data_IF_025617513218
#
_entry.id   IF_025617513218
#
_cell.length_a   1.000
_cell.length_b   1.000
_cell.length_c   1.000
_cell.angle_alpha   90.00
_cell.angle_beta   90.00
_cell.angle_gamma   90.00
#
_symmetry.space_group_name_H-M   'P 1'
#
loop_
_entity.id
_entity.type
_entity.pdbx_description
1 polymer ?
#
# COMPACT_ATOMS: atom_id res chain seq x y z
N UNK A 1 -34.53 -16.14 -46.95
CA UNK A 1 -34.02 -17.53 -46.52
C UNK A 1 -32.09 -17.14 -46.37
N UNK A 2 -31.97 -15.48 -45.68
CA UNK A 2 -30.66 -15.07 -45.72
C UNK A 2 -30.11 -14.63 -44.72
N UNK A 3 -31.14 -14.67 -43.40
CA UNK A 3 -31.11 -13.45 -42.24
C UNK A 3 -30.64 -14.69 -41.19
N UNK A 4 -30.92 -16.07 -41.28
CA UNK A 4 -30.89 -17.55 -40.31
C UNK A 4 -29.24 -17.92 -40.18
N UNK A 5 -28.65 -17.68 -40.93
CA UNK A 5 -27.17 -17.57 -41.20
C UNK A 5 -25.80 -16.84 -40.44
N UNK A 6 -26.40 -15.39 -40.79
CA UNK A 6 -25.59 -14.01 -40.28
C UNK A 6 -25.98 -13.98 -38.16
N UNK A 7 -26.79 -14.39 -37.82
CA UNK A 7 -27.15 -14.88 -37.03
C UNK A 7 -26.50 -16.04 -35.70
N UNK A 8 -26.81 -16.84 -36.82
CA UNK A 8 -25.68 -18.45 -36.24
C UNK A 8 -24.32 -17.91 -35.96
N UNK A 9 -24.19 -16.98 -36.88
CA UNK A 9 -22.45 -16.93 -37.43
C UNK A 9 -22.08 -15.89 -36.33
N UNK A 10 -22.84 -14.98 -35.88
CA UNK A 10 -22.81 -13.91 -34.42
C UNK A 10 -22.59 -14.90 -33.24
N UNK A 11 -23.74 -15.41 -32.83
CA UNK A 11 -24.07 -16.48 -31.48
C UNK A 11 -22.27 -17.00 -31.07
N UNK A 12 -21.50 -17.91 -32.47
CA UNK A 12 -20.47 -18.52 -32.62
C UNK A 12 -19.65 -17.69 -32.34
N UNK A 13 -19.28 -16.47 -32.66
CA UNK A 13 -18.04 -15.46 -32.34
C UNK A 13 -18.25 -14.84 -31.10
N UNK A 14 -19.56 -14.57 -30.45
CA UNK A 14 -19.55 -14.51 -29.00
C UNK A 14 -19.18 -15.07 -28.35
N UNK A 15 -19.22 -16.65 -28.51
CA UNK A 15 -19.30 -17.58 -28.17
C UNK A 15 -17.67 -17.79 -27.47
N UNK A 16 -16.97 -17.84 -28.80
CA UNK A 16 -15.31 -17.92 -29.03
C UNK A 16 -15.24 -16.93 -28.25
N UNK A 17 -14.89 -15.74 -28.37
CA UNK A 17 -14.44 -14.47 -27.63
C UNK A 17 -14.80 -14.52 -26.06
N UNK A 18 -15.78 -15.30 -25.55
CA UNK A 18 -16.41 -15.62 -24.16
C UNK A 18 -15.41 -16.50 -23.72
N UNK A 19 -15.24 -17.65 -24.42
CA UNK A 19 -14.34 -19.11 -23.96
C UNK A 19 -13.02 -18.27 -24.27
N UNK A 20 -12.32 -17.53 -24.98
CA UNK A 20 -11.15 -17.13 -24.95
C UNK A 20 -10.85 -15.75 -23.60
N UNK A 21 -11.81 -14.97 -23.58
CA UNK A 21 -11.24 -14.07 -21.97
C UNK A 21 -11.62 -14.84 -21.11
N UNK A 22 -12.12 -16.27 -21.07
CA UNK A 22 -12.10 -17.08 -19.78
C UNK A 22 -11.17 -17.76 -19.50
N UNK A 23 -10.49 -18.73 -20.58
CA UNK A 23 -9.18 -19.00 -20.76
C UNK A 23 -8.12 -18.00 -20.47
N UNK A 24 -8.33 -16.99 -20.44
CA UNK A 24 -7.12 -15.83 -19.93
C UNK A 24 -7.19 -15.54 -18.67
N UNK A 25 -8.30 -15.25 -18.20
CA UNK A 25 -8.61 -15.19 -16.87
C UNK A 25 -8.36 -16.16 -15.86
N UNK A 26 -8.39 -17.90 -16.31
CA UNK A 26 -7.97 -19.08 -16.25
C UNK A 26 -6.56 -18.72 -15.68
N UNK A 27 -5.31 -18.44 -16.80
CA UNK A 27 -3.90 -17.92 -16.50
C UNK A 27 -3.53 -17.01 -15.82
N UNK A 28 -4.35 -16.18 -14.88
CA UNK A 28 -3.59 -15.55 -13.85
C UNK A 28 -4.09 -16.05 -12.52
N UNK A 29 -2.49 -17.66 -12.30
CA UNK A 29 -2.74 -18.04 -11.37
C UNK A 29 -2.79 -17.21 -9.95
N UNK A 30 -3.39 -17.64 -9.30
CA UNK A 30 -3.22 -16.69 -7.37
C UNK A 30 -1.98 -16.54 -7.25
N UNK A 31 -1.21 -15.53 -7.04
CA UNK A 31 -0.14 -15.27 -6.35
C UNK A 31 0.09 -15.83 -4.81
N UNK A 32 0.02 -16.58 -4.15
CA UNK A 32 0.46 -16.49 -2.72
C UNK A 32 1.53 -16.13 -2.51
N UNK A 33 1.29 -14.74 -1.35
CA UNK A 33 2.27 -14.28 -0.40
C UNK A 33 3.22 -15.14 0.13
N UNK A 34 4.34 -15.43 -0.55
CA UNK A 34 5.49 -16.36 0.08
C UNK A 34 6.41 -15.48 1.49
N UNK A 35 6.56 -16.54 2.07
CA UNK A 35 7.51 -16.84 3.27
C UNK A 35 8.32 -15.64 3.23
N UNK A 36 8.48 -15.01 4.73
CA UNK A 36 9.30 -13.94 5.14
C UNK A 36 11.26 -14.53 4.88
N UNK A 37 11.35 -16.10 4.07
CA UNK A 37 12.71 -15.69 3.70
C UNK A 37 12.55 -15.99 2.34
N UNK A 38 12.82 -15.84 1.51
CA UNK A 38 12.78 -15.46 -0.25
C UNK A 38 14.53 -16.57 -0.41
N UNK A 39 14.29 -17.82 -1.32
CA UNK A 39 15.15 -18.21 -1.87
C UNK A 39 16.11 -17.33 -2.85
N UNK A 40 17.17 -16.91 -3.48
CA UNK A 40 17.58 -15.88 -3.79
C UNK A 40 18.09 -16.62 -5.02
N UNK A 41 17.12 -16.67 -6.41
CA UNK A 41 17.97 -17.19 -7.87
C UNK A 41 19.16 -16.66 -8.38
N UNK A 42 19.45 -15.31 -7.96
CA UNK A 42 20.59 -14.72 -8.29
C UNK A 42 21.11 -14.34 -6.65
N UNK A 43 21.91 -14.75 -6.46
CA UNK A 43 22.32 -14.15 -4.60
C UNK A 43 23.54 -13.19 -5.00
N UNK A 44 23.13 -11.99 -4.77
CA UNK A 44 24.47 -11.03 -5.28
C UNK A 44 25.03 -10.60 -2.94
N UNK A 45 25.84 -9.91 -3.62
CA UNK A 45 26.82 -9.65 -1.78
C UNK A 45 26.01 -8.47 -1.89
N UNK A 46 26.39 -7.72 -0.69
CA UNK A 46 25.76 -6.18 -0.14
C UNK A 46 23.84 -6.11 -0.15
N UNK A 47 23.71 -7.52 -0.27
CA UNK A 47 22.06 -7.15 -0.26
C UNK A 47 21.17 -7.51 0.58
N UNK A 48 21.87 -8.19 1.94
CA UNK A 48 21.38 -8.78 3.17
C UNK A 48 22.00 -7.95 4.13
N UNK A 49 21.54 -7.03 4.98
CA UNK A 49 22.27 -5.88 6.06
C UNK A 49 22.43 -6.48 7.17
N UNK A 50 22.49 -8.00 7.54
CA UNK A 50 23.39 -8.76 8.62
C UNK A 50 24.55 -9.38 7.85
N UNK A 51 25.13 -9.55 6.70
CA UNK A 51 26.24 -9.98 6.10
C UNK A 51 27.32 -9.32 5.43
N UNK A 52 27.14 -7.60 5.78
CA UNK A 52 28.24 -6.94 5.76
C UNK A 52 28.90 -7.06 4.64
N UNK A 53 28.61 -7.44 3.06
CA UNK A 53 29.07 -7.81 1.98
C UNK A 53 30.26 -9.09 2.18
N UNK A 54 30.58 -9.43 3.24
CA UNK A 54 31.71 -10.61 3.35
C UNK A 54 31.09 -11.92 3.01
N UNK A 55 29.74 -12.21 3.07
CA UNK A 55 29.14 -13.39 2.29
C UNK A 55 27.87 -12.93 1.28
N UNK A 56 28.07 -14.13 0.72
CA UNK A 56 26.74 -13.91 -0.27
C UNK A 56 25.52 -15.00 0.21
N UNK A 57 24.56 -14.17 0.97
CA UNK A 57 23.21 -14.14 1.34
C UNK A 57 22.87 -15.30 -0.08
N UNK A 58 21.74 -16.41 0.60
CA UNK A 58 21.29 -17.56 -0.51
C UNK A 58 19.69 -17.31 -0.19
N UNK A 59 18.93 -16.36 0.94
CA UNK A 59 17.72 -16.15 1.77
C UNK A 59 17.90 -14.99 1.96
N UNK A 60 16.99 -14.18 1.66
CA UNK A 60 17.15 -12.76 1.90
C UNK A 60 15.15 -12.34 1.69
N UNK A 61 14.83 -11.00 2.20
CA UNK A 61 13.54 -10.46 2.13
C UNK A 61 13.67 -9.77 0.63
N UNK A 62 12.50 -9.05 -0.51
CA UNK A 62 12.18 -8.57 -1.10
C UNK A 62 13.15 -7.06 -0.50
N UNK A 63 12.21 -6.36 0.04
CA UNK A 63 12.66 -5.47 1.46
C UNK A 63 13.93 -5.21 1.66
N UNK A 64 14.65 -6.53 1.91
CA UNK A 64 16.55 -6.22 1.95
C UNK A 64 17.08 -6.28 0.23
N UNK A 65 16.51 -7.04 -0.27
CA UNK A 65 17.48 -7.37 -1.40
C UNK A 65 17.54 -6.29 -2.53
N UNK A 66 16.12 -5.35 -2.68
CA UNK A 66 16.20 -4.56 -3.95
C UNK A 66 17.04 -3.38 -3.11
N UNK A 67 16.66 -2.70 -2.19
CA UNK A 67 17.36 -1.79 -1.97
C UNK A 67 19.28 -1.65 -1.52
N UNK A 68 19.25 -2.80 -1.31
CA UNK A 68 20.80 -3.57 -1.36
C UNK A 68 21.56 -4.04 -2.74
N UNK A 69 20.60 -3.97 -3.26
CA UNK A 69 21.23 -4.36 -4.97
C UNK A 69 20.87 -2.98 -6.11
N UNK A 70 20.20 -2.16 -5.94
CA UNK A 70 20.05 -0.60 -5.99
C UNK A 70 21.66 0.16 -5.27
N UNK A 71 21.62 0.08 -4.23
CA UNK A 71 22.58 0.42 -3.93
C UNK A 71 24.29 -0.14 -4.20
N UNK A 72 24.12 -1.35 -4.40
CA UNK A 72 25.23 -2.32 -5.41
C UNK A 72 25.40 -1.45 -6.12
N UNK A 73 24.44 -1.55 -7.88
CA UNK A 73 24.44 -0.65 -8.91
C UNK A 73 24.76 1.04 -8.88
N UNK A 74 24.88 1.66 -8.09
CA UNK A 74 25.32 2.92 -7.77
C UNK A 74 26.59 2.52 -7.30
N UNK A 75 27.00 1.68 -6.39
CA UNK A 75 28.28 1.36 -6.01
C UNK A 75 29.63 0.97 -6.92
N UNK A 76 28.80 0.15 -8.03
CA UNK A 76 29.59 -0.25 -8.91
C UNK A 76 29.71 0.70 -10.00
N UNK A 77 28.69 1.47 -10.48
CA UNK A 77 28.75 2.68 -11.15
C UNK A 77 30.16 3.71 -10.52
N UNK A 78 29.69 4.09 -9.48
CA UNK A 78 30.94 4.91 -8.95
C UNK A 78 32.54 4.23 -9.14
N UNK A 79 32.71 3.40 -9.23
CA UNK A 79 33.60 2.55 -8.98
C UNK A 79 34.55 2.52 -10.79
N UNK A 80 33.72 1.93 -11.83
CA UNK A 80 33.68 1.98 -12.90
C UNK A 80 33.77 3.70 -13.35
N UNK A 81 33.13 5.15 -13.45
CA UNK A 81 33.40 5.96 -13.06
C UNK A 81 34.76 6.59 -12.62
N UNK A 82 34.94 6.23 -11.70
CA UNK A 82 36.76 6.51 -11.16
C UNK A 82 37.98 6.18 -11.95
N UNK A 83 37.51 4.28 -12.47
CA UNK A 83 38.49 3.38 -13.52
C UNK A 83 38.75 4.47 -14.71
N UNK A 84 37.36 5.03 -14.95
CA UNK A 84 37.22 6.07 -16.53
C UNK A 84 37.73 7.03 -16.17
N UNK A 85 37.87 7.90 -15.18
CA UNK A 85 38.75 9.21 -15.35
C UNK A 85 39.93 8.69 -14.53
N UNK A 86 40.57 7.98 -14.14
CA UNK A 86 42.12 7.80 -14.18
C UNK A 86 42.14 7.63 -15.45
N UNK A 87 41.75 6.94 -16.46
CA UNK A 87 42.50 5.95 -17.09
C UNK A 87 42.15 7.42 -18.48
N UNK A 88 41.01 8.03 -18.30
CA UNK A 88 41.24 9.36 -19.77
C UNK A 88 42.08 10.19 -19.39
N UNK A 89 42.47 10.19 -17.70
CA UNK A 89 43.17 11.63 -16.91
C UNK A 89 44.98 10.86 -17.42
N UNK A 90 45.21 9.86 -17.38
CA UNK A 90 46.13 9.18 -17.81
C UNK A 90 46.48 9.60 -19.38
N UNK A 91 45.56 9.33 -20.29
CA UNK A 91 45.65 9.45 -21.59
C UNK A 91 45.77 10.56 -22.18
N UNK A 92 45.11 11.57 -21.32
CA UNK A 92 45.28 13.25 -21.40
C UNK A 92 46.47 13.83 -21.17
N UNK A 93 47.35 13.21 -20.11
CA UNK A 93 48.46 13.70 -19.44
C UNK A 93 49.65 13.11 -20.38
N UNK A 94 49.47 12.15 -20.38
CA UNK A 94 50.88 11.20 -21.60
C UNK A 94 50.56 11.48 -23.04
N UNK A 95 49.55 11.63 -23.51
CA UNK A 95 49.71 11.92 -24.99
C UNK A 95 49.53 13.39 -25.47
N UNK A 96 50.96 13.10 -26.51
CA UNK A 96 51.32 14.50 -27.26
C UNK A 96 50.36 14.92 -28.46
N UNK A 97 49.75 14.12 -28.90
CA UNK A 97 48.95 14.07 -30.42
C UNK A 97 47.68 14.84 -29.41
N UNK A 98 47.26 15.68 -30.61
CA UNK A 98 45.72 15.91 -30.10
C UNK A 98 44.74 15.18 -29.83
N UNK A 99 44.39 14.29 -30.64
CA UNK A 99 43.74 13.26 -30.70
C UNK A 99 43.39 12.62 -29.78
N UNK A 100 44.54 11.90 -28.83
CA UNK A 100 44.39 10.88 -27.60
C UNK A 100 43.94 12.30 -26.76
N UNK A 101 44.46 13.40 -26.37
CA UNK A 101 44.10 14.50 -25.79
C UNK A 101 42.80 14.65 -26.04
N UNK A 102 42.21 15.04 -26.88
CA UNK A 102 40.38 14.63 -26.93
C UNK A 102 40.07 13.36 -26.57
N UNK A 103 40.22 12.80 -26.80
CA UNK A 103 39.94 10.67 -26.36
C UNK A 103 40.07 10.95 -25.05
N UNK A 104 41.25 11.24 -24.39
CA UNK A 104 41.18 11.37 -22.86
C UNK A 104 40.03 12.30 -22.18
N UNK A 105 39.57 13.53 -22.62
CA UNK A 105 39.10 14.07 -22.11
C UNK A 105 37.73 13.89 -22.22
N UNK A 106 36.94 13.44 -23.43
CA UNK A 106 35.88 12.77 -23.78
C UNK A 106 35.60 11.68 -23.15
N UNK A 107 36.79 10.72 -22.63
CA UNK A 107 36.47 9.70 -21.41
C UNK A 107 35.69 10.03 -19.87
N UNK A 108 36.79 11.12 -19.42
CA UNK A 108 36.48 12.03 -18.50
C UNK A 108 34.95 12.02 -18.66
N UNK A 109 35.02 13.13 -19.56
CA UNK A 109 33.62 13.79 -19.97
C UNK A 109 32.31 12.39 -19.50
N UNK A 110 32.55 11.80 -20.30
CA UNK A 110 31.34 10.44 -20.42
C UNK A 110 31.13 9.63 -18.96
N UNK A 111 31.93 9.83 -18.94
CA UNK A 111 32.51 9.12 -17.03
C UNK A 111 31.68 10.16 -16.07
N UNK A 112 31.46 11.41 -16.07
CA UNK A 112 31.10 12.51 -15.18
C UNK A 112 29.49 12.32 -15.88
N UNK A 113 29.30 12.66 -16.73
CA UNK A 113 27.52 12.61 -17.29
C UNK A 113 27.05 10.97 -16.84
N UNK A 114 27.80 10.13 -16.51
CA UNK A 114 27.14 9.19 -16.23
C UNK A 114 27.15 8.72 -14.94
N UNK A 115 28.25 9.16 -13.91
CA UNK A 115 27.92 9.38 -12.28
C UNK A 115 26.66 10.90 -12.23
N UNK A 116 26.61 11.97 -13.20
CA UNK A 116 25.64 12.74 -12.83
C UNK A 116 24.57 12.20 -13.35
N UNK A 117 23.87 11.25 -14.01
CA UNK A 117 23.06 10.36 -14.10
C UNK A 117 22.77 9.84 -13.01
N UNK A 118 23.86 9.13 -12.59
CA UNK A 118 23.18 7.76 -11.98
C UNK A 118 22.72 8.93 -10.37
N UNK A 119 23.60 9.81 -10.26
CA UNK A 119 23.25 10.95 -8.76
C UNK A 119 21.81 11.97 -9.19
N UNK A 120 21.72 11.82 -10.37
CA UNK A 120 20.65 12.80 -10.40
C UNK A 120 19.13 11.92 -10.43
N UNK A 121 19.26 10.66 -10.80
CA UNK A 121 18.47 9.57 -11.11
C UNK A 121 17.74 9.42 -9.58
N UNK A 122 19.13 9.31 -8.47
CA UNK A 122 18.60 8.94 -7.19
C UNK A 122 18.18 10.46 -6.60
N UNK A 123 19.06 11.87 -6.99
CA UNK A 123 18.37 12.61 -6.61
C UNK A 123 16.79 13.27 -6.92
N UNK A 124 16.50 12.96 -8.28
CA UNK A 124 14.99 13.13 -8.58
C UNK A 124 13.97 12.24 -7.73
N UNK A 125 14.40 11.12 -7.72
CA UNK A 125 13.46 10.04 -7.13
C UNK A 125 13.12 10.81 -5.36
N UNK A 126 14.41 11.29 -4.54
CA UNK A 126 14.53 11.30 -3.29
C UNK A 126 13.72 12.55 -2.86
N UNK A 127 13.81 13.95 -3.85
CA UNK A 127 13.41 15.34 -4.32
C UNK A 127 11.65 14.43 -4.29
N UNK A 128 11.37 13.79 -4.87
CA UNK A 128 9.27 13.61 -5.57
C UNK A 128 9.20 13.04 -4.25
N UNK A 129 9.46 12.04 -3.73
CA UNK A 129 9.28 11.49 -2.63
C UNK A 129 10.18 10.50 -1.82
N UNK A 130 11.02 10.62 -1.01
CA UNK A 130 11.78 10.21 -0.40
C UNK A 130 11.31 8.36 -0.06
N UNK A 131 9.65 8.72 0.02
CA UNK A 131 9.55 7.03 0.57
C UNK A 131 9.76 6.38 -1.01
N UNK A 132 10.10 6.82 -1.94
CA UNK A 132 9.46 5.85 -2.99
C UNK A 132 11.46 5.15 -2.99
N UNK A 133 12.25 5.61 -2.00
CA UNK A 133 13.80 4.96 -2.02
C UNK A 133 13.40 3.87 -0.93
N UNK A 134 12.49 4.14 0.21
CA UNK A 134 11.85 2.94 1.00
C UNK A 134 11.48 1.91 0.82
N UNK A 135 12.15 0.83 0.74
CA UNK A 135 11.80 -0.71 -0.22
C UNK A 135 11.07 -1.21 0.98
N UNK A 136 10.63 -0.60 2.32
CA UNK A 136 9.96 -1.32 3.21
C UNK A 136 8.57 -1.89 2.97
N UNK A 137 8.30 -3.17 2.44
CA UNK A 137 7.50 -3.67 1.43
C UNK A 137 7.09 -4.35 2.82
N UNK A 138 6.69 -4.14 3.90
CA UNK A 138 5.81 -4.22 5.36
C UNK A 138 4.28 -3.53 3.75
N UNK A 139 4.07 -4.54 3.57
CA UNK A 139 3.17 -5.10 3.93
C UNK A 139 2.19 -5.54 4.86
N UNK A 140 1.57 -5.05 5.66
CA UNK A 140 0.66 -5.74 6.84
C UNK A 140 0.68 -7.40 6.03
N UNK A 141 0.97 -8.36 7.04
CA UNK A 141 0.85 -9.55 6.74
C UNK A 141 -0.72 -9.08 6.33
N UNK A 142 -1.30 -9.81 5.04
CA UNK A 142 -2.57 -9.97 5.27
C UNK A 142 -3.06 -10.52 6.23
N UNK A 143 -3.81 -10.47 7.02
CA UNK A 143 -4.45 -10.99 8.26
C UNK A 143 -5.07 -12.37 7.07
N UNK A 144 -4.31 -13.00 7.50
CA UNK A 144 -3.97 -14.76 8.00
C UNK A 144 -3.78 -14.51 9.46
N UNK A 145 -5.23 -14.23 9.91
CA UNK A 145 -6.21 -14.91 10.71
C UNK A 145 -5.21 -16.40 10.16
N UNK A 146 -4.28 -16.91 11.19
CA UNK A 146 -4.14 -18.33 11.41
C UNK A 146 -5.18 -18.92 11.81
N UNK A 147 -6.05 -19.42 10.77
CA UNK A 147 -7.49 -20.36 10.94
C UNK A 147 -6.32 -21.62 10.19
N UNK A 148 -5.54 -22.03 10.94
CA UNK A 148 -5.63 -23.29 11.20
C UNK A 148 -6.68 -23.38 12.08
N UNK A 149 -7.65 -24.40 11.68
CA UNK A 149 -8.75 -24.75 12.21
C UNK A 149 -8.23 -25.37 13.56
N UNK A 150 -7.96 -25.23 14.74
CA UNK A 150 -8.23 -25.50 16.57
C UNK A 150 -9.84 -25.20 16.11
N UNK A 151 -10.28 -26.70 16.04
CA UNK A 151 -11.51 -26.90 15.94
C UNK A 151 -11.44 -27.38 17.69
N UNK A 152 -12.11 -26.38 18.44
CA UNK A 152 -12.01 -25.88 19.85
C UNK A 152 -12.14 -24.93 20.48
N UNK A 153 -13.83 -24.43 20.56
CA UNK A 153 -14.16 -23.44 21.22
C UNK A 153 -14.44 -21.81 21.24
N UNK A 154 -15.90 -21.35 20.84
CA UNK A 154 -16.66 -20.50 20.97
C UNK A 154 -16.16 -19.00 20.22
N UNK A 155 -17.12 -18.16 19.63
CA UNK A 155 -16.78 -16.75 19.20
C UNK A 155 -15.17 -16.55 19.90
N UNK A 156 -14.48 -15.13 19.09
CA UNK A 156 -13.79 -14.81 19.84
C UNK A 156 -14.25 -13.51 20.58
N UNK A 157 -14.65 -13.77 22.00
CA UNK A 157 -15.41 -12.84 23.12
C UNK A 157 -14.13 -11.17 23.06
N UNK A 158 -14.89 -10.31 22.72
CA UNK A 158 -13.70 -9.06 23.45
C UNK A 158 -13.52 -8.97 24.58
N UNK A 159 -11.90 -9.71 24.97
CA UNK A 159 -11.70 -9.85 26.32
C UNK A 159 -11.90 -8.59 27.49
N UNK A 160 -11.86 -7.70 26.72
CA UNK A 160 -11.64 -6.30 27.76
C UNK A 160 -12.67 -5.27 27.02
N UNK A 161 -13.33 -5.56 26.36
CA UNK A 161 -14.60 -4.68 25.81
C UNK A 161 -15.77 -3.88 26.94
N UNK A 162 -15.85 -2.81 27.10
CA UNK A 162 -16.53 -1.76 27.76
C UNK A 162 -17.64 -1.41 27.05
N UNK A 163 -18.53 -1.03 27.80
CA UNK A 163 -20.00 -0.18 26.87
C UNK A 163 -19.47 1.36 26.04
N UNK A 164 -20.12 1.08 25.18
CA UNK A 164 -20.08 2.58 24.35
C UNK A 164 -20.52 4.11 25.42
N UNK A 165 -21.59 3.21 25.81
CA UNK A 165 -21.99 4.47 27.24
C UNK A 165 -22.71 6.10 26.17
N UNK A 166 -22.48 7.30 26.15
CA UNK A 166 -23.07 7.79 25.90
C UNK A 166 -22.70 8.43 24.46
N UNK A 167 -21.64 7.42 23.90
CA UNK A 167 -21.16 8.06 22.39
C UNK A 167 -22.43 7.99 21.42
N UNK A 168 -22.47 8.87 20.62
CA UNK A 168 -23.21 8.70 19.58
C UNK A 168 -23.62 7.24 18.73
N UNK A 169 -24.74 6.63 18.80
CA UNK A 169 -24.98 5.15 18.38
C UNK A 169 -26.33 5.52 17.46
N UNK A 170 -26.71 4.89 16.70
CA UNK A 170 -28.07 5.32 15.85
C UNK A 170 -28.76 3.31 16.63
N UNK A 171 -28.31 2.56 17.87
CA UNK A 171 -29.02 1.62 18.03
C UNK A 171 -28.76 0.59 16.95
N UNK A 172 -28.32 0.51 15.65
CA UNK A 172 -28.13 -0.53 14.97
C UNK A 172 -27.63 -1.85 15.28
N UNK A 173 -26.60 -2.11 15.86
CA UNK A 173 -25.54 -2.78 15.70
C UNK A 173 -23.89 -3.30 16.87
N UNK A 174 -24.14 -3.66 17.78
CA UNK A 174 -23.61 -3.98 19.46
C UNK A 174 -23.31 -2.82 19.78
N UNK A 175 -22.89 -2.62 21.26
CA UNK A 175 -22.60 -0.95 22.09
C UNK A 175 -21.87 -1.74 23.14
N UNK A 176 -20.71 -2.35 22.65
CA UNK A 176 -19.44 -2.29 23.42
C UNK A 176 -18.04 -2.10 22.19
N UNK A 177 -17.25 -1.96 22.50
CA UNK A 177 -15.65 -1.33 22.28
C UNK A 177 -14.39 -2.32 22.91
N UNK A 178 -13.38 -2.66 22.62
CA UNK A 178 -12.36 -2.53 23.11
C UNK A 178 -11.94 -1.23 24.04
N UNK A 179 -11.72 -1.48 25.17
CA UNK A 179 -11.13 -0.29 26.52
C UNK A 179 -10.34 0.71 26.09
N UNK A 180 -9.36 0.58 25.04
CA UNK A 180 -8.53 1.60 24.55
C UNK A 180 -8.73 2.05 23.31
N UNK A 181 -9.76 1.38 22.51
CA UNK A 181 -10.44 2.54 21.76
C UNK A 181 -11.68 3.17 22.54
N UNK A 182 -12.31 2.59 23.33
CA UNK A 182 -13.30 3.69 24.04
C UNK A 182 -12.51 5.09 24.27
N UNK A 183 -11.32 4.61 24.85
CA UNK A 183 -10.88 5.68 25.68
C UNK A 183 -10.18 6.94 24.30
N UNK A 184 -9.93 6.31 23.55
CA UNK A 184 -10.09 7.43 21.79
C UNK A 184 -11.53 8.05 21.46
N UNK A 185 -12.16 7.34 21.20
CA UNK A 185 -13.50 7.38 20.98
C UNK A 185 -14.15 8.81 21.76
N UNK A 186 -13.86 8.35 23.22
CA UNK A 186 -14.50 9.49 24.01
C UNK A 186 -13.63 10.91 23.52
N UNK A 187 -12.06 11.05 23.67
CA UNK A 187 -11.14 11.83 22.85
C UNK A 187 -12.24 12.34 21.44
N UNK A 188 -12.27 11.60 20.49
CA UNK A 188 -12.91 12.11 19.43
C UNK A 188 -14.29 12.21 19.40
N UNK A 189 -14.73 12.28 20.16
CA UNK A 189 -16.40 12.98 20.49
C UNK A 189 -16.12 13.99 20.83
N UNK A 190 -15.37 14.75 22.12
CA UNK A 190 -15.07 16.19 22.33
C UNK A 190 -14.60 16.60 21.04
N UNK A 191 -13.67 16.02 20.62
CA UNK A 191 -13.33 16.85 19.32
C UNK A 191 -14.50 17.23 17.69
N UNK A 192 -14.82 16.45 18.23
CA UNK A 192 -16.06 16.05 17.13
C UNK A 192 -17.21 17.32 17.43
N UNK A 193 -17.52 17.49 18.88
CA UNK A 193 -18.84 18.72 19.10
C UNK A 193 -18.15 19.84 19.35
N UNK A 194 -16.05 19.95 19.81
CA UNK A 194 -15.83 21.22 19.46
C UNK A 194 -16.03 21.85 18.26
N UNK A 195 -16.26 20.54 16.93
CA UNK A 195 -16.18 21.00 15.59
C UNK A 195 -17.50 21.52 14.85
N UNK A 196 -18.64 20.98 16.06
CA UNK A 196 -19.88 20.81 15.64
C UNK A 196 -20.17 20.28 14.72
N UNK A 197 -19.92 18.91 14.53
CA UNK A 197 -20.19 18.13 13.94
C UNK A 197 -20.61 16.99 14.51
N UNK A 198 -22.21 16.97 13.60
CA UNK A 198 -22.79 15.55 14.30
C UNK A 198 -22.33 14.33 13.73
N UNK A 199 -21.98 12.99 14.19
CA UNK A 199 -21.58 11.70 13.86
C UNK A 199 -22.20 10.74 14.62
N UNK A 200 -22.56 9.23 14.19
CA UNK A 200 -23.25 8.27 14.99
C UNK A 200 -21.81 7.04 14.57
N UNK A 201 -22.16 6.12 15.11
CA UNK A 201 -21.22 4.84 14.94
C UNK A 201 -22.72 3.57 14.56
N UNK A 202 -22.73 3.52 13.15
CA UNK A 202 -23.24 2.64 13.23
C UNK A 202 -23.22 1.14 12.86
N UNK A 203 -22.10 0.89 13.53
CA UNK A 203 -21.73 -0.78 14.34
C UNK A 203 -20.51 -0.76 15.05
N UNK A 204 -20.89 -1.49 15.86
CA UNK A 204 -19.70 -2.21 17.23
C UNK A 204 -19.63 -3.53 17.73
N UNK A 205 -19.21 -3.82 18.43
CA UNK A 205 -19.34 -4.94 19.11
C UNK A 205 -20.47 -5.27 20.09
N UNK A 206 -20.83 -6.92 19.68
CA UNK A 206 -20.58 -7.58 18.73
C UNK A 206 -21.59 -7.11 17.31
N UNK A 207 -20.64 -7.60 16.01
CA UNK A 207 -21.26 -7.37 14.82
C UNK A 207 -22.43 -8.64 14.61
N UNK A 208 -23.17 -7.90 13.86
CA UNK A 208 -24.43 -8.79 13.15
C UNK A 208 -24.08 -9.45 12.41
N UNK A 209 -23.46 -9.30 11.28
CA UNK A 209 -22.84 -9.78 9.85
C UNK A 209 -21.49 -10.61 9.91
N UNK A 210 -21.29 -11.27 9.22
CA UNK A 210 -20.32 -12.04 8.98
C UNK A 210 -18.96 -11.05 8.44
N UNK A 211 -18.05 -10.79 9.19
CA UNK A 211 -16.89 -9.51 8.36
C UNK A 211 -15.45 -10.69 8.27
N UNK A 212 -14.66 -10.12 7.54
CA UNK A 212 -13.66 -10.80 7.01
C UNK A 212 -12.71 -10.24 7.96
N UNK A 213 -13.00 -9.07 8.42
CA UNK A 213 -11.60 -7.94 9.31
C UNK A 213 -12.14 -8.42 10.44
N UNK A 214 -11.08 -9.31 11.67
CA UNK A 214 -11.38 -9.92 13.24
C UNK A 214 -11.83 -8.84 13.76
N UNK A 215 -11.58 -7.66 13.91
CA UNK A 215 -11.75 -6.47 14.49
C UNK A 215 -13.32 -6.13 15.27
N UNK A 216 -14.29 -6.39 14.21
CA UNK A 216 -15.56 -6.36 15.03
C UNK A 216 -16.13 -7.00 16.10
N UNK A 217 -14.77 -8.63 16.02
CA UNK A 217 -15.51 -9.53 16.73
C UNK A 217 -14.63 -9.21 18.04
N UNK A 218 -13.28 -8.56 18.24
CA UNK A 218 -12.76 -8.28 18.94
C UNK A 218 -12.42 -7.12 20.00
N UNK A 219 -13.76 -6.15 19.01
CA UNK A 219 -14.40 -4.87 19.39
C UNK A 219 -12.99 -3.31 19.01
N UNK A 220 -12.32 -3.59 18.39
CA UNK A 220 -11.08 -3.12 18.19
C UNK A 220 -11.14 -2.06 16.97
N UNK A 221 -12.34 -2.17 16.25
CA UNK A 221 -13.03 -1.03 15.86
C UNK A 221 -14.20 -1.25 15.30
N UNK A 222 -14.54 0.18 15.18
CA UNK A 222 -16.45 0.24 14.63
C UNK A 222 -16.69 0.87 13.09
N UNK A 223 -17.73 0.56 12.74
CA UNK A 223 -18.28 1.45 11.81
C UNK A 223 -19.02 2.41 12.10
N UNK A 224 -18.95 4.22 11.95
CA UNK A 224 -19.07 5.20 11.68
C UNK A 224 -19.21 6.25 10.66
N UNK A 225 -20.17 6.86 10.72
CA UNK A 225 -19.72 8.43 9.91
C UNK A 225 -20.39 9.62 10.59
N UNK A 226 -20.14 10.80 9.97
CA UNK A 226 -20.93 11.86 10.32
C UNK A 226 -22.47 11.85 10.04
N UNK A 227 -23.13 12.57 10.96
CA UNK A 227 -24.81 12.52 10.69
C UNK A 227 -24.96 13.23 9.12
N UNK A 228 -24.14 14.48 8.58
CA UNK A 228 -24.29 14.71 7.17
C UNK A 228 -23.17 14.33 6.86
N UNK A 229 -23.28 13.56 5.45
CA UNK A 229 -22.24 13.25 4.82
C UNK A 229 -21.73 14.40 3.68
N UNK A 230 -21.55 15.53 4.03
CA UNK A 230 -21.34 16.72 3.11
C UNK A 230 -19.61 16.70 3.28
N UNK A 231 -19.01 17.15 1.78
CA UNK A 231 -17.42 17.17 1.69
C UNK A 231 -16.63 17.36 3.03
N UNK A 232 -17.13 18.81 3.82
CA UNK A 232 -16.65 19.53 4.76
C UNK A 232 -16.49 18.18 5.96
N UNK A 233 -17.56 17.52 6.66
CA UNK A 233 -17.74 17.26 7.47
C UNK A 233 -17.09 15.84 7.19
N UNK A 234 -17.41 14.85 6.01
CA UNK A 234 -16.21 13.58 5.90
C UNK A 234 -14.68 13.99 6.22
N UNK A 235 -14.23 15.40 5.53
CA UNK A 235 -12.81 15.43 5.73
C UNK A 235 -12.51 16.22 7.51
N UNK A 236 -13.64 16.47 8.48
CA UNK A 236 -13.48 16.53 9.80
C UNK A 236 -13.60 16.12 10.61
N UNK A 237 -14.13 14.64 10.28
CA UNK A 237 -14.39 13.90 10.70
C UNK A 237 -12.62 12.68 10.76
N UNK A 238 -12.38 12.57 9.32
CA UNK A 238 -11.37 11.74 9.37
C UNK A 238 -9.41 12.46 10.12
N UNK A 239 -9.82 14.14 9.79
CA UNK A 239 -8.68 15.00 10.74
C UNK A 239 -9.30 14.72 12.10
N UNK A 240 -10.00 14.88 12.23
CA UNK A 240 -10.59 14.67 13.78
C UNK A 240 -9.89 13.06 14.90
N UNK A 241 -10.61 12.45 13.90
CA UNK A 241 -10.17 10.61 14.32
C UNK A 241 -8.68 10.77 14.45
N UNK A 242 -7.73 11.06 13.14
CA UNK A 242 -6.84 11.06 13.44
C UNK A 242 -6.00 12.07 14.33
N UNK A 243 -6.56 13.27 14.87
CA UNK A 243 -5.91 13.84 15.93
C UNK A 243 -6.22 13.22 17.31
N UNK A 244 -7.09 12.57 17.53
CA UNK A 244 -7.99 11.48 19.00
C UNK A 244 -7.06 10.22 18.31
N UNK A 245 -5.71 9.49 17.62
CA UNK A 245 -5.18 8.98 17.62
C UNK A 245 -5.83 7.48 17.29
N UNK A 246 -6.93 7.45 16.67
CA UNK A 246 -7.47 6.72 15.24
C UNK A 246 -6.84 6.63 13.85
N UNK A 247 -7.44 5.53 13.51
CA UNK A 247 -7.32 5.41 12.04
C UNK A 247 -8.41 5.13 11.51
N UNK A 248 -8.95 6.57 10.64
CA UNK A 248 -9.98 6.30 9.79
C UNK A 248 -9.85 6.06 8.44
N UNK A 249 -10.76 5.24 7.73
CA UNK A 249 -10.74 4.68 6.51
C UNK A 249 -12.30 4.85 5.98
N UNK A 250 -12.18 5.83 5.27
CA UNK A 250 -13.78 6.26 4.05
C UNK A 250 -13.84 5.40 2.86
N UNK A 251 -15.01 4.39 2.90
CA UNK A 251 -14.96 3.63 2.48
C UNK A 251 -16.40 3.62 1.37
N UNK A 252 -16.35 3.59 -0.07
CA UNK A 252 -17.67 3.90 -0.68
C UNK A 252 -17.81 2.45 -2.06
N UNK A 253 -19.16 2.33 -2.27
CA UNK A 253 -19.28 1.42 -2.83
C UNK A 253 -18.81 0.97 -4.72
N UNK A 254 -18.40 2.15 -5.12
CA UNK A 254 -17.80 2.66 -6.52
C UNK A 254 -16.71 3.63 -6.49
N UNK A 255 -15.82 3.75 -8.02
CA UNK A 255 -15.34 3.96 -8.50
C UNK A 255 -15.57 5.77 -8.62
N UNK A 256 -17.12 5.78 -9.09
CA UNK A 256 -17.83 6.86 -9.71
C UNK A 256 -17.92 7.58 -8.03
N UNK A 257 -18.69 7.26 -7.12
CA UNK A 257 -18.71 7.76 -6.00
C UNK A 257 -17.35 8.45 -5.07
N UNK A 258 -16.14 8.05 -5.44
CA UNK A 258 -15.28 8.56 -5.21
C UNK A 258 -14.29 9.56 -5.46
N UNK A 259 -14.73 9.39 -6.94
CA UNK A 259 -14.47 10.73 -7.98
C UNK A 259 -15.39 12.05 -7.36
N UNK A 260 -16.27 11.23 -7.73
CA UNK A 260 -17.79 12.64 -7.24
C UNK A 260 -17.13 13.15 -5.97
N UNK A 261 -16.62 12.51 -4.98
CA UNK A 261 -16.72 13.22 -3.41
C UNK A 261 -15.31 13.89 -3.80
N UNK A 262 -14.34 13.22 -4.71
CA UNK A 262 -12.76 14.03 -4.64
C UNK A 262 -13.49 15.70 -5.07
N UNK A 263 -14.06 15.72 -6.61
CA UNK A 263 -14.78 16.94 -7.10
C UNK A 263 -15.21 17.30 -6.43
N UNK A 264 -16.24 16.85 -5.35
CA UNK A 264 -16.51 18.20 -4.76
C UNK A 264 -16.05 18.35 -3.36
N UNK A 265 -15.02 17.98 -3.12
CA UNK A 265 -14.05 18.97 -2.22
C UNK A 265 -13.69 17.78 -1.02
N UNK A 266 -13.70 16.56 -0.79
CA UNK A 266 -12.75 15.37 0.02
C UNK A 266 -11.48 15.25 -0.44
N UNK A 267 -10.79 15.42 0.21
CA UNK A 267 -9.53 15.46 0.54
C UNK A 267 -8.63 14.35 1.07
N UNK A 268 -9.14 13.42 1.59
CA UNK A 268 -8.69 12.22 2.28
C UNK A 268 -8.65 11.13 1.58
N UNK A 269 -7.40 10.08 1.62
CA UNK A 269 -7.47 9.25 1.75
C UNK A 269 -9.11 8.20 1.10
N UNK A 270 -9.99 7.94 0.34
CA UNK A 270 -11.00 6.91 -0.16
C UNK A 270 -10.52 5.67 -0.56
N UNK A 271 -11.01 5.12 -0.06
CA UNK A 271 -11.09 2.94 -0.75
C UNK A 271 -12.71 2.58 -1.20
N UNK A 272 -12.23 1.99 -2.46
CA UNK A 272 -13.60 1.74 -3.10
C UNK A 272 -13.71 0.13 -2.67
N UNK A 273 -15.11 -0.26 -1.64
CA UNK A 273 -15.36 -1.82 -1.37
C UNK A 273 -16.55 -1.80 -1.82
N UNK A 274 -16.44 -2.75 -3.20
CA UNK A 274 -17.91 -2.95 -3.62
C UNK A 274 -18.57 -3.93 -3.16
N UNK A 275 -19.57 -3.50 -2.61
CA UNK A 275 -20.87 -4.58 -1.88
C UNK A 275 -21.13 -3.86 -0.70
N UNK A 276 -20.61 -2.69 -0.10
CA UNK A 276 -21.58 -1.91 0.64
C UNK A 276 -22.06 -1.21 0.75
N UNK A 277 -23.38 -0.96 1.47
CA UNK A 277 -24.58 -0.74 1.53
C UNK A 277 -24.91 0.91 1.14
N UNK A 278 -24.19 1.35 2.33
CA UNK A 278 -23.65 3.27 2.17
C UNK A 278 -22.26 3.27 2.60
N UNK A 279 -21.78 4.41 2.33
CA UNK A 279 -20.52 4.57 2.61
C UNK A 279 -20.19 5.25 4.22
N UNK A 280 -19.37 4.56 4.94
CA UNK A 280 -19.19 5.07 6.22
C UNK A 280 -17.47 4.98 5.92
N UNK A 281 -17.21 5.51 7.55
CA UNK A 281 -15.89 5.16 7.99
C UNK A 281 -15.58 3.93 8.74
N UNK A 282 -14.95 3.16 8.20
CA UNK A 282 -14.58 2.21 9.34
C UNK A 282 -13.09 2.81 10.16
N UNK A 283 -13.28 2.85 11.82
CA UNK A 283 -12.88 3.36 12.63
C UNK A 283 -11.96 2.02 13.29
N UNK A 284 -10.68 2.23 12.89
CA UNK A 284 -9.14 1.48 13.99
C UNK A 284 -8.87 2.01 15.03
N UNK A 285 -9.00 1.17 15.92
CA UNK A 285 -7.68 1.39 17.42
C UNK A 285 -6.51 1.44 16.38
N UNK A 286 -5.48 2.93 16.25
CA UNK A 286 -3.94 2.85 16.19
C UNK A 286 -3.16 2.39 17.19
#
# INVERSE_FOLDING_TARGET
MKTNDTNKMQINFQKIILLSTLLFLVSFGFVYAQSSNYTLLAPLPCVDPAKNCDTIATQTTLSDYLPGAFNLAIGIGAVLAFIMITYGGFLYATSDAITGKSEGREKIENAIWGLVLVIGAWAILYTINPKILDFSLLLPPPTTVSSTPSISALPAICSNCQSIGSLPTNGSTGDYVEAGLLTKLNTFNGLMNTANVGWVITEAYPPTTTHQNPCHYDGTCIDARPSNQTPTNINTFNNTAVRAGLRPQYEVATQIEKDRLIASGVTISIIVVPGINNSHFSVYKN
#
